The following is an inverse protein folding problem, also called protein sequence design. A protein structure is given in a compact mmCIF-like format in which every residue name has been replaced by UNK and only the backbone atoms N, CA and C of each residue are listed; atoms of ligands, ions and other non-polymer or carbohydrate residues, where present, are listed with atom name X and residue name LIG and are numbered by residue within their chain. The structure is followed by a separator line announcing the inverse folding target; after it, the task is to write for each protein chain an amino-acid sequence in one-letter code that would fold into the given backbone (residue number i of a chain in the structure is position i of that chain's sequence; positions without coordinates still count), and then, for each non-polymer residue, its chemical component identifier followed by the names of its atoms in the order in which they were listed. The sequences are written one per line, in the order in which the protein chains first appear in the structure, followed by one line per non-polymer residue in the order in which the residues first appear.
data_IF_194561239886
#
_entry.id   IF_194561239886
#
_cell.length_a   1.000
_cell.length_b   1.000
_cell.length_c   1.000
_cell.angle_alpha   90.00
_cell.angle_beta   90.00
_cell.angle_gamma   90.00
#
_symmetry.space_group_name_H-M   'P 1'
#
loop_
_entity.id
_entity.type
_entity.pdbx_description
1 polymer ?
#
# COMPACT_ATOMS: atom_id res chain seq x y z
N UNK A 1 62.51 3.22 1.60
CA UNK A 1 62.19 3.81 3.46
C UNK A 1 61.54 4.77 3.23
N UNK A 2 60.53 4.61 4.10
CA UNK A 2 60.43 3.85 5.15
C UNK A 2 58.63 3.81 5.07
N UNK A 3 58.22 2.32 5.31
CA UNK A 3 58.28 1.42 6.46
C UNK A 3 56.96 1.47 6.90
N UNK A 4 56.26 0.08 7.24
CA UNK A 4 55.94 -0.70 8.23
C UNK A 4 54.83 -1.63 7.72
N UNK A 5 55.39 -2.76 7.36
CA UNK A 5 55.95 -4.07 8.53
C UNK A 5 54.48 -5.05 8.80
N UNK A 6 54.57 -5.89 8.78
CA UNK A 6 53.64 -7.24 8.57
C UNK A 6 53.85 -7.97 10.11
N UNK A 7 53.10 -8.19 10.84
CA UNK A 7 53.35 -9.54 11.30
C UNK A 7 52.12 -10.59 11.47
N UNK A 8 51.76 -11.88 11.64
CA UNK A 8 51.12 -12.93 11.45
C UNK A 8 51.63 -13.79 12.22
N UNK A 9 50.82 -14.90 12.27
CA UNK A 9 49.77 -15.45 13.31
C UNK A 9 50.48 -16.64 14.24
N UNK A 10 49.47 -16.94 15.12
CA UNK A 10 49.13 -18.77 15.52
C UNK A 10 48.13 -18.91 16.24
N UNK A 11 47.61 -20.37 16.01
CA UNK A 11 46.77 -21.48 17.20
C UNK A 11 45.35 -21.52 16.46
N UNK A 12 45.08 -22.39 14.90
CA UNK A 12 46.03 -23.85 15.67
C UNK A 12 44.58 -25.14 16.60
N UNK A 13 43.60 -25.18 15.21
CA UNK A 13 43.50 -26.64 15.79
C UNK A 13 42.34 -27.28 14.87
N UNK A 14 42.41 -27.76 13.41
CA UNK A 14 42.40 -29.47 13.19
C UNK A 14 41.31 -30.16 14.13
N UNK A 15 40.54 -30.94 13.40
CA UNK A 15 40.98 -32.30 12.80
C UNK A 15 39.83 -32.54 11.42
N UNK A 16 40.19 -33.20 10.38
CA UNK A 16 39.34 -33.50 9.35
C UNK A 16 38.70 -35.03 9.53
N UNK A 17 37.89 -35.23 8.39
CA UNK A 17 37.53 -36.36 8.21
C UNK A 17 37.21 -37.62 8.83
N UNK A 18 35.91 -38.46 8.75
CA UNK A 18 36.12 -39.68 8.28
C UNK A 18 34.81 -40.11 7.18
N UNK A 19 34.69 -40.47 6.32
CA UNK A 19 34.21 -41.34 5.38
C UNK A 19 33.62 -42.43 6.14
N UNK A 20 32.52 -42.84 5.46
CA UNK A 20 32.03 -44.21 5.07
C UNK A 20 30.49 -44.38 4.14
N UNK A 21 31.34 -45.41 3.58
CA UNK A 21 30.26 -45.63 2.35
C UNK A 21 29.83 -47.08 2.25
N UNK A 22 29.23 -47.60 1.41
CA UNK A 22 28.95 -49.06 1.45
C UNK A 22 28.30 -50.04 2.40
N UNK A 23 27.01 -50.55 2.54
CA UNK A 23 26.11 -50.71 1.23
C UNK A 23 24.77 -51.71 1.56
N UNK A 24 24.20 -52.41 0.69
CA UNK A 24 23.12 -53.32 0.51
C UNK A 24 22.59 -54.41 1.75
N UNK A 25 21.69 -54.41 1.64
CA UNK A 25 20.64 -55.38 1.97
C UNK A 25 19.11 -55.40 1.72
N UNK A 26 18.59 -56.07 0.79
CA UNK A 26 17.07 -56.42 0.77
C UNK A 26 16.64 -57.43 1.69
N UNK A 27 15.06 -57.98 1.77
CA UNK A 27 14.40 -58.95 2.18
C UNK A 27 13.64 -58.82 2.93
N UNK A 28 12.40 -58.81 2.33
CA UNK A 28 11.38 -60.37 2.47
C UNK A 28 10.18 -59.34 3.47
N UNK A 29 8.87 -59.66 3.27
CA UNK A 29 7.88 -60.33 3.28
C UNK A 29 6.74 -59.75 4.53
N UNK A 30 5.51 -59.65 4.69
CA UNK A 30 4.50 -60.67 5.03
C UNK A 30 3.30 -60.04 5.76
N UNK A 31 2.14 -59.97 5.47
CA UNK A 31 0.42 -60.26 5.97
C UNK A 31 0.10 -58.76 6.68
N UNK A 32 -0.65 -58.47 6.77
CA UNK A 32 -1.90 -58.83 6.76
C UNK A 32 -3.31 -58.04 7.70
N UNK A 33 -4.24 -58.04 6.84
CA UNK A 33 -5.69 -57.42 8.31
C UNK A 33 -5.12 -55.73 8.25
N UNK A 34 -6.54 -55.04 7.85
CA UNK A 34 -7.94 -55.42 7.72
C UNK A 34 -8.97 -54.98 8.67
N UNK A 35 -9.15 -53.57 8.67
CA UNK A 35 -11.08 -53.18 8.70
C UNK A 35 -10.62 -51.58 8.33
N UNK A 36 -12.16 -51.32 8.05
CA UNK A 36 -12.81 -50.20 7.93
C UNK A 36 -13.50 -49.39 8.59
N UNK A 37 -12.88 -48.12 8.47
CA UNK A 37 -13.96 -46.86 8.93
C UNK A 37 -13.79 -45.57 8.19
N UNK A 38 -15.41 -45.15 7.96
CA UNK A 38 -15.63 -44.40 7.57
C UNK A 38 -15.14 -42.55 7.86
N UNK A 39 -15.45 -42.01 7.21
CA UNK A 39 -15.06 -40.28 7.36
C UNK A 39 -16.28 -39.56 7.59
N UNK A 40 -15.66 -38.63 8.87
CA UNK A 40 -16.31 -37.63 8.85
C UNK A 40 -15.29 -36.41 8.92
N UNK A 41 -15.68 -35.34 8.95
CA UNK A 41 -14.67 -34.27 8.60
C UNK A 41 -15.07 -33.66 10.43
N UNK A 42 -14.38 -32.81 10.86
CA UNK A 42 -14.35 -31.49 11.73
C UNK A 42 -12.92 -31.08 11.83
N UNK A 43 -12.51 -30.47 11.48
CA UNK A 43 -11.28 -29.46 11.58
C UNK A 43 -10.87 -28.33 12.34
N UNK A 44 -10.53 -28.92 13.53
CA UNK A 44 -10.21 -27.85 14.78
C UNK A 44 -9.01 -26.91 14.59
N UNK A 45 -9.60 -25.74 14.18
CA UNK A 45 -8.50 -24.07 14.11
C UNK A 45 -8.02 -24.45 15.54
N UNK A 46 -6.48 -25.06 15.86
CA UNK A 46 -5.95 -24.76 17.02
C UNK A 46 -4.81 -23.36 16.66
N UNK A 47 -4.52 -22.40 17.21
CA UNK A 47 -3.50 -21.40 17.16
C UNK A 47 -2.17 -22.05 18.53
N UNK A 48 -1.09 -22.50 18.14
CA UNK A 48 -0.29 -22.50 19.00
C UNK A 48 0.55 -21.00 19.41
N UNK A 49 0.46 -21.26 20.97
CA UNK A 49 0.78 -20.28 22.26
C UNK A 49 2.46 -20.96 22.12
N UNK A 50 3.25 -20.34 21.79
CA UNK A 50 4.63 -20.42 22.64
C UNK A 50 4.35 -20.55 23.53
N UNK A 51 5.03 -21.70 24.36
CA UNK A 51 5.71 -22.27 25.78
C UNK A 51 7.31 -22.13 25.60
N UNK A 52 7.75 -21.70 26.58
CA UNK A 52 8.96 -21.76 27.31
C UNK A 52 9.10 -22.94 28.14
N UNK A 53 9.76 -23.91 27.88
CA UNK A 53 10.14 -24.95 29.33
C UNK A 53 11.12 -24.44 29.44
N UNK A 54 10.69 -25.09 30.61
CA UNK A 54 11.45 -24.52 32.21
C UNK A 54 11.05 -25.09 33.48
N UNK A 55 11.53 -26.67 34.10
CA UNK A 55 11.56 -26.81 35.66
C UNK A 55 10.00 -27.55 35.70
N UNK A 56 10.56 -28.94 35.70
CA UNK A 56 9.71 -29.72 37.26
C UNK A 56 8.24 -30.30 37.61
N UNK A 57 8.21 -31.18 37.53
CA UNK A 57 6.95 -31.64 37.88
C UNK A 57 6.61 -31.65 39.40
N UNK A 58 5.79 -30.77 39.50
CA UNK A 58 4.62 -30.16 40.58
C UNK A 58 3.92 -29.14 40.72
N UNK A 59 2.55 -29.25 40.60
CA UNK A 59 1.79 -28.32 40.41
C UNK A 59 1.41 -27.87 38.91
N UNK A 60 0.40 -28.45 38.78
CA UNK A 60 -0.45 -27.04 37.19
C UNK A 60 -1.20 -26.20 37.66
N UNK A 61 -0.67 -24.99 37.91
CA UNK A 61 -1.78 -23.73 38.04
C UNK A 61 -1.50 -22.90 37.21
N UNK A 62 -2.34 -22.50 35.86
CA UNK A 62 -2.24 -22.14 34.71
C UNK A 62 -2.86 -20.33 35.64
N UNK A 63 -1.91 -19.22 35.53
CA UNK A 63 -2.53 -17.89 35.78
C UNK A 63 -3.30 -17.27 34.95
N UNK A 64 -4.50 -16.95 34.54
CA UNK A 64 -4.74 -16.19 33.95
C UNK A 64 -4.71 -14.45 34.15
N UNK A 65 -3.87 -13.69 33.75
CA UNK A 65 -3.58 -11.87 34.28
C UNK A 65 -4.86 -11.04 33.86
N UNK A 66 -6.04 -11.10 34.56
CA UNK A 66 -6.53 -9.91 34.12
C UNK A 66 -6.18 -8.24 34.36
N UNK A 67 -5.56 -7.28 33.34
CA UNK A 67 -4.74 -6.24 33.64
C UNK A 67 -5.85 -5.15 34.25
N UNK A 68 -7.00 -5.21 34.14
CA UNK A 68 -8.13 -4.08 34.45
C UNK A 68 -8.53 -4.05 35.78
N UNK A 69 -8.07 -5.19 36.72
CA UNK A 69 -8.83 -5.33 38.05
C UNK A 69 -8.22 -5.71 39.05
N UNK A 70 -6.57 -6.12 38.86
CA UNK A 70 -5.41 -6.46 39.67
C UNK A 70 -5.94 -7.72 40.57
N UNK A 71 -7.06 -8.88 40.23
CA UNK A 71 -7.98 -9.27 41.16
C UNK A 71 -7.12 -10.56 40.18
N UNK A 72 -6.38 -11.79 40.63
CA UNK A 72 -6.04 -12.91 40.45
C UNK A 72 -7.61 -13.81 40.57
N UNK A 73 -7.78 -14.26 39.41
CA UNK A 73 -8.97 -15.37 39.77
C UNK A 73 -8.19 -17.03 39.80
N UNK A 74 -8.28 -17.43 40.54
CA UNK A 74 -7.97 -18.65 40.85
C UNK A 74 -9.02 -19.90 40.34
N UNK A 75 -8.83 -20.46 39.53
CA UNK A 75 -9.65 -21.45 38.74
C UNK A 75 -8.98 -22.78 39.35
N UNK A 76 -9.52 -23.11 40.32
CA UNK A 76 -9.11 -24.46 41.12
C UNK A 76 -9.51 -25.67 39.60
N UNK A 77 -9.14 -26.24 39.22
CA UNK A 77 -9.36 -27.59 38.53
C UNK A 77 -9.86 -28.91 38.35
N UNK A 78 -11.61 -28.40 39.16
CA UNK A 78 -12.29 -29.83 39.25
C UNK A 78 -13.31 -29.28 38.68
N UNK A 79 -13.18 -28.83 37.39
CA UNK A 79 -14.58 -28.62 36.29
C UNK A 79 -14.43 -29.55 35.51
N UNK A 80 -15.39 -30.19 35.30
CA UNK A 80 -15.84 -31.27 33.69
C UNK A 80 -15.81 -30.78 32.86
N UNK A 81 -14.87 -31.57 32.19
CA UNK A 81 -14.66 -30.99 30.58
C UNK A 81 -15.77 -29.92 29.75
N UNK A 82 -17.41 -30.38 30.16
CA UNK A 82 -18.22 -29.50 30.01
C UNK A 82 -18.01 -27.87 30.57
N UNK A 83 -17.87 -27.65 31.77
CA UNK A 83 -17.80 -26.38 32.09
C UNK A 83 -16.68 -25.73 31.47
N UNK A 84 -15.48 -26.12 30.82
CA UNK A 84 -14.39 -25.76 30.66
C UNK A 84 -15.03 -25.24 29.09
N UNK A 85 -15.76 -26.22 27.98
CA UNK A 85 -15.83 -25.67 27.37
C UNK A 85 -17.38 -24.75 27.19
N UNK A 86 -18.34 -24.60 28.51
CA UNK A 86 -19.12 -23.71 28.51
C UNK A 86 -18.64 -22.14 28.94
N UNK A 87 -17.15 -22.10 29.28
CA UNK A 87 -16.52 -20.91 30.21
C UNK A 87 -15.97 -20.54 28.82
N UNK A 88 -15.15 -21.11 27.59
CA UNK A 88 -14.73 -20.68 26.11
C UNK A 88 -15.63 -20.42 25.57
N UNK A 89 -17.36 -20.93 25.15
CA UNK A 89 -18.05 -20.37 25.04
C UNK A 89 -18.69 -19.45 25.07
N UNK A 90 -18.96 -18.99 26.85
CA UNK A 90 -19.29 -17.74 27.01
C UNK A 90 -17.99 -16.85 27.09
N UNK A 91 -16.87 -17.00 27.00
CA UNK A 91 -15.88 -16.15 26.68
C UNK A 91 -15.51 -16.09 25.42
N UNK A 92 -15.52 -16.88 24.43
CA UNK A 92 -15.31 -16.57 23.12
C UNK A 92 -16.93 -15.54 22.88
N UNK A 93 -18.13 -15.81 23.11
CA UNK A 93 -19.17 -14.93 22.67
C UNK A 93 -19.01 -13.31 23.91
N UNK A 94 -18.49 -13.19 24.69
CA UNK A 94 -18.21 -12.08 25.76
C UNK A 94 -16.93 -11.36 25.05
N UNK A 95 -16.16 -12.05 24.37
CA UNK A 95 -15.10 -11.29 23.21
C UNK A 95 -15.45 -11.43 22.23
N UNK A 96 -16.37 -11.81 21.21
CA UNK A 96 -17.09 -11.41 20.60
C UNK A 96 -18.02 -10.29 20.23
N UNK A 97 -18.56 -10.12 21.25
CA UNK A 97 -19.67 -9.39 21.49
C UNK A 97 -19.12 -8.03 22.44
N UNK A 98 -18.20 -8.02 23.17
CA UNK A 98 -17.19 -6.70 23.19
C UNK A 98 -16.66 -5.88 22.28
N UNK A 99 -16.98 -6.06 21.08
CA UNK A 99 -16.77 -4.49 20.23
C UNK A 99 -17.65 -4.34 18.79
N UNK A 100 -19.12 -4.51 19.40
CA UNK A 100 -19.53 -3.64 18.76
C UNK A 100 -18.93 -2.39 18.77
N UNK A 101 -18.06 -1.82 18.28
CA UNK A 101 -17.76 -0.35 18.65
C UNK A 101 -19.11 1.06 17.47
N UNK A 102 -19.39 1.43 18.71
CA UNK A 102 -19.38 2.72 18.54
C UNK A 102 -19.09 3.58 16.94
N UNK A 103 -19.67 4.08 16.28
CA UNK A 103 -19.55 5.00 15.48
C UNK A 103 -19.19 6.27 16.47
N UNK A 104 -17.58 6.46 16.06
CA UNK A 104 -17.03 7.55 16.49
C UNK A 104 -16.95 9.00 15.88
N UNK A 105 -16.15 9.69 16.25
CA UNK A 105 -16.11 11.12 15.97
C UNK A 105 -15.37 10.90 14.44
N UNK A 106 -14.29 9.85 13.82
CA UNK A 106 -13.50 9.90 13.13
C UNK A 106 -14.41 9.06 11.82
N UNK A 107 -15.04 8.17 12.28
CA UNK A 107 -16.07 7.92 10.95
C UNK A 107 -17.09 8.82 10.46
N UNK A 108 -17.64 9.73 11.22
CA UNK A 108 -18.15 10.63 10.46
C UNK A 108 -17.67 11.89 9.39
N UNK A 109 -16.58 12.14 10.52
CA UNK A 109 -15.45 13.00 10.06
C UNK A 109 -14.95 12.79 8.00
N UNK A 110 -14.76 11.50 7.80
CA UNK A 110 -14.46 10.97 7.18
C UNK A 110 -15.29 11.35 5.95
N UNK A 111 -16.49 11.21 6.41
CA UNK A 111 -17.40 10.56 5.16
C UNK A 111 -17.95 11.90 5.16
N UNK A 112 -18.15 13.49 6.17
CA UNK A 112 -18.23 14.52 5.90
C UNK A 112 -17.23 14.97 4.68
N UNK A 113 -15.74 14.92 5.40
CA UNK A 113 -15.13 15.43 4.33
C UNK A 113 -14.99 14.85 3.28
N UNK A 114 -15.53 13.69 2.58
CA UNK A 114 -15.20 13.06 1.73
C UNK A 114 -16.43 13.66 0.61
N UNK A 115 -17.86 13.88 1.61
CA UNK A 115 -18.47 14.40 0.62
C UNK A 115 -18.71 16.05 0.11
N UNK A 116 -18.17 16.69 0.96
CA UNK A 116 -17.39 18.08 0.95
C UNK A 116 -16.51 18.23 -0.03
N UNK A 117 -15.49 17.58 -0.46
CA UNK A 117 -14.54 17.44 -1.10
C UNK A 117 -15.41 17.06 -2.30
N UNK A 118 -16.20 16.36 -2.59
CA UNK A 118 -16.51 15.70 -3.58
C UNK A 118 -17.58 16.77 -4.25
N UNK A 119 -18.32 17.24 -3.38
CA UNK A 119 -19.27 18.70 -3.39
C UNK A 119 -18.65 19.26 -4.77
N UNK A 120 -17.18 20.28 -3.75
CA UNK A 120 -16.61 21.38 -3.94
C UNK A 120 -15.45 20.65 -5.39
N UNK A 121 -15.02 19.54 -5.25
CA UNK A 121 -14.30 18.69 -6.70
C UNK A 121 -15.19 19.15 -8.25
N UNK A 122 -16.25 18.68 -7.78
CA UNK A 122 -17.23 18.81 -8.69
C UNK A 122 -17.85 19.86 -9.70
N UNK A 123 -18.45 20.94 -8.22
CA UNK A 123 -18.82 21.47 -8.25
C UNK A 123 -17.95 23.01 -8.70
N UNK A 124 -17.05 23.11 -8.35
CA UNK A 124 -16.14 24.18 -8.55
C UNK A 124 -15.27 24.03 -9.72
N UNK A 125 -14.27 22.58 -9.32
CA UNK A 125 -13.40 21.77 -10.27
C UNK A 125 -13.87 21.37 -11.73
N UNK A 126 -14.87 21.04 -12.16
CA UNK A 126 -15.56 20.57 -13.24
C UNK A 126 -16.50 21.54 -14.05
N UNK A 127 -17.18 21.71 -13.01
CA UNK A 127 -18.40 22.62 -14.03
C UNK A 127 -17.83 24.29 -14.08
N UNK A 128 -17.18 24.65 -12.58
CA UNK A 128 -16.39 25.87 -12.65
C UNK A 128 -17.80 27.26 -11.83
N UNK A 129 -17.97 27.82 -12.06
CA UNK A 129 -18.86 28.55 -11.58
C UNK A 129 -19.34 29.40 -12.14
N UNK A 130 -20.10 29.65 -13.19
CA UNK A 130 -20.42 30.33 -14.51
C UNK A 130 -19.79 31.66 -14.74
N UNK A 131 -18.78 31.04 -15.63
CA UNK A 131 -17.88 32.24 -15.41
C UNK A 131 -17.03 32.93 -14.98
N UNK A 132 -17.29 33.01 -13.54
CA UNK A 132 -16.81 33.62 -12.59
C UNK A 132 -15.43 32.84 -11.97
N UNK A 133 -15.15 31.46 -11.92
CA UNK A 133 -14.16 30.49 -12.09
C UNK A 133 -14.54 29.47 -13.00
N UNK A 134 -12.97 29.55 -13.62
CA UNK A 134 -12.62 28.70 -15.05
C UNK A 134 -12.37 27.43 -14.85
N UNK A 135 -12.72 26.64 -15.07
CA UNK A 135 -12.74 25.12 -14.71
C UNK A 135 -11.14 24.37 -15.04
N UNK A 136 -10.82 23.23 -14.01
CA UNK A 136 -9.43 22.92 -13.59
C UNK A 136 -8.91 22.39 -15.09
N UNK A 137 -9.68 21.97 -16.41
CA UNK A 137 -9.01 22.02 -17.88
C UNK A 137 -8.89 23.08 -18.31
N UNK A 138 -9.74 24.25 -17.96
CA UNK A 138 -9.60 25.51 -18.90
C UNK A 138 -7.99 26.37 -18.43
N UNK A 139 -8.00 26.48 -16.98
CA UNK A 139 -6.95 26.41 -16.79
C UNK A 139 -5.32 25.50 -16.51
N UNK A 140 -5.77 24.19 -16.94
CA UNK A 140 -4.91 23.52 -17.46
C UNK A 140 -4.16 23.98 -19.00
N UNK A 141 -5.23 23.66 -19.93
CA UNK A 141 -4.65 24.11 -21.32
C UNK A 141 -4.21 26.02 -21.17
N UNK A 142 -4.31 26.84 -20.36
CA UNK A 142 -3.73 27.69 -20.47
C UNK A 142 -2.00 28.01 -19.96
N UNK A 143 -1.54 26.70 -18.56
CA UNK A 143 -0.45 26.68 -17.95
C UNK A 143 0.41 25.39 -18.69
N UNK A 144 -0.30 24.39 -20.12
CA UNK A 144 0.74 23.92 -20.45
C UNK A 144 1.62 23.89 -20.89
N UNK A 145 2.27 22.35 -20.07
CA UNK A 145 3.41 22.22 -20.11
C UNK A 145 3.71 20.57 -21.33
N UNK A 146 5.17 20.08 -21.55
CA UNK A 146 5.46 18.85 -21.61
C UNK A 146 5.31 17.50 -21.31
N UNK A 147 4.65 18.23 -19.55
CA UNK A 147 4.08 16.65 -19.06
C UNK A 147 3.03 16.75 -18.74
N UNK A 148 2.17 17.62 -19.47
CA UNK A 148 0.62 17.60 -19.34
C UNK A 148 -0.13 16.32 -20.01
N UNK A 149 -0.65 15.63 -19.09
CA UNK A 149 -0.96 14.39 -19.90
C UNK A 149 -2.84 14.92 -20.57
N UNK A 150 -3.00 14.04 -21.58
CA UNK A 150 -3.94 13.84 -21.98
C UNK A 150 -5.72 13.79 -21.15
N UNK A 151 -6.58 14.77 -21.64
CA UNK A 151 -7.65 14.63 -20.93
C UNK A 151 -8.29 13.68 -20.02
N UNK A 152 -8.28 12.29 -21.36
CA UNK A 152 -8.44 10.94 -20.40
C UNK A 152 -7.80 10.62 -19.58
N UNK A 153 -6.56 10.64 -19.43
CA UNK A 153 -5.76 10.29 -18.21
C UNK A 153 -6.20 11.09 -16.55
N UNK A 154 -6.74 12.51 -16.71
CA UNK A 154 -7.08 12.94 -15.96
C UNK A 154 -8.18 12.41 -15.34
N UNK A 155 -9.16 11.58 -16.05
CA UNK A 155 -10.46 10.99 -15.40
C UNK A 155 -10.04 9.75 -14.65
N UNK A 156 -8.74 9.28 -13.99
CA UNK A 156 -8.23 8.32 -13.06
C UNK A 156 -8.29 9.56 -11.90
N UNK A 157 -9.01 10.11 -11.60
CA UNK A 157 -9.46 11.39 -10.37
C UNK A 157 -11.05 10.35 -10.30
N UNK A 158 -11.85 9.93 -11.52
CA UNK A 158 -12.99 9.29 -10.82
C UNK A 158 -13.09 7.85 -10.30
N UNK A 159 -11.84 6.70 -10.74
CA UNK A 159 -12.44 5.57 -9.57
C UNK A 159 -11.66 5.57 -8.83
N UNK A 160 -10.07 6.81 -8.57
CA UNK A 160 -9.88 7.38 -7.14
C UNK A 160 -10.93 7.39 -6.18
N UNK A 161 -11.72 8.67 -6.63
CA UNK A 161 -12.96 8.94 -5.87
C UNK A 161 -14.25 8.01 -5.34
N UNK A 162 -14.44 7.54 -6.89
CA UNK A 162 -15.83 6.21 -5.88
C UNK A 162 -15.41 5.27 -5.55
N UNK A 163 -13.84 4.25 -5.22
CA UNK A 163 -13.31 3.62 -4.48
C UNK A 163 -12.74 4.60 -3.25
N UNK A 164 -12.40 5.81 -3.17
CA UNK A 164 -12.76 6.24 -1.41
C UNK A 164 -14.20 6.35 -0.97
N UNK A 165 -15.21 6.65 -1.83
CA UNK A 165 -16.47 6.61 -1.47
C UNK A 165 -17.12 5.49 -0.92
N UNK A 166 -16.73 4.30 -1.50
CA UNK A 166 -17.13 2.91 -1.03
C UNK A 166 -16.08 2.59 0.20
N UNK A 167 -14.83 2.97 0.23
CA UNK A 167 -14.10 2.70 1.79
C UNK A 167 -14.94 3.65 3.11
N UNK A 168 -15.83 5.14 2.48
CA UNK A 168 -16.30 5.98 3.35
C UNK A 168 -17.44 5.64 3.57
N UNK A 169 -18.40 4.76 2.85
CA UNK A 169 -19.43 4.34 3.59
C UNK A 169 -19.02 2.97 4.28
N UNK A 170 -18.14 1.99 3.89
CA UNK A 170 -18.07 0.59 3.99
C UNK A 170 -17.17 0.75 5.53
N UNK A 171 -16.69 1.75 6.04
CA UNK A 171 -16.40 2.33 7.42
C UNK A 171 -17.15 2.23 8.50
N UNK A 172 -18.45 2.59 7.28
CA UNK A 172 -19.75 2.66 8.65
C UNK A 172 -20.51 1.10 9.09
N UNK A 173 -20.31 0.45 8.45
CA UNK A 173 -20.38 -1.13 8.87
C UNK A 173 -20.33 -1.39 10.28
N UNK A 174 -21.06 -1.94 10.48
CA UNK A 174 -20.66 -3.07 12.22
C UNK A 174 -19.63 -4.04 11.81
N UNK A 175 -19.23 -4.48 10.55
CA UNK A 175 -18.13 -5.07 10.19
C UNK A 175 -16.74 -4.73 10.54
N UNK A 176 -16.82 -3.90 9.70
CA UNK A 176 -15.72 -3.15 9.49
C UNK A 176 -15.32 -1.76 10.62
N UNK A 177 -15.83 -1.20 11.21
CA UNK A 177 -15.75 -0.04 12.15
C UNK A 177 -14.70 -0.42 13.27
N UNK A 178 -14.86 -1.55 13.59
CA UNK A 178 -13.95 -2.20 14.80
C UNK A 178 -12.70 -2.03 14.49
N UNK A 179 -12.34 -2.41 12.99
CA UNK A 179 -10.99 -2.88 12.62
C UNK A 179 -9.91 -2.13 13.13
N UNK A 180 -8.45 -1.86 13.29
CA UNK A 180 -7.30 -1.18 13.93
C UNK A 180 -7.38 -0.79 12.43
N UNK A 181 -7.18 -1.56 10.84
CA UNK A 181 -6.43 -0.74 9.86
C UNK A 181 -7.66 0.49 9.51
N UNK A 182 -8.79 0.79 10.07
CA UNK A 182 -9.71 1.65 9.75
C UNK A 182 -9.24 2.58 10.67
N UNK A 183 -9.37 2.11 11.83
CA UNK A 183 -9.03 3.08 13.46
C UNK A 183 -7.50 3.87 13.29
N UNK A 184 -6.51 3.05 13.66
CA UNK A 184 -5.51 3.67 13.57
C UNK A 184 -4.87 3.86 12.06
N UNK A 185 -4.96 2.74 11.07
CA UNK A 185 -4.38 2.74 9.76
C UNK A 185 -4.58 4.04 8.92
N UNK A 186 -6.32 4.05 8.69
CA UNK A 186 -6.61 5.55 8.42
C UNK A 186 -6.43 6.43 9.41
N UNK A 187 -7.01 6.66 10.19
CA UNK A 187 -7.32 7.57 11.21
C UNK A 187 -7.24 9.11 10.99
N UNK A 188 -6.52 10.24 11.23
CA UNK A 188 -6.98 11.53 10.65
C UNK A 188 -6.08 11.67 9.68
N UNK A 189 -5.17 11.08 8.76
CA UNK A 189 -5.09 11.44 7.62
C UNK A 189 -5.95 11.28 6.45
N UNK A 190 -6.90 10.69 6.60
CA UNK A 190 -8.04 10.42 5.37
C UNK A 190 -8.36 11.96 5.78
N UNK A 191 -9.00 12.46 6.76
CA UNK A 191 -9.59 13.86 6.79
C UNK A 191 -8.66 14.64 6.51
N UNK A 192 -7.40 15.03 6.56
CA UNK A 192 -6.44 16.06 6.56
C UNK A 192 -6.07 15.57 4.95
N UNK A 193 -6.09 14.98 4.18
CA UNK A 193 -6.08 14.38 2.37
C UNK A 193 -7.76 14.94 1.88
N UNK A 194 -8.31 14.74 2.39
CA UNK A 194 -9.66 15.64 1.38
C UNK A 194 -10.04 17.01 2.10
N UNK A 195 -9.42 17.59 3.34
CA UNK A 195 -9.24 18.59 3.77
C UNK A 195 -8.58 19.80 3.16
N UNK A 196 -6.90 18.79 2.67
CA UNK A 196 -6.04 19.83 1.68
C UNK A 196 -6.64 19.79 0.34
N UNK A 197 -7.10 18.41 -0.08
CA UNK A 197 -7.51 18.58 -1.47
C UNK A 197 -8.82 19.77 -2.03
N UNK A 198 -10.05 19.89 -1.52
CA UNK A 198 -10.75 20.85 -1.05
C UNK A 198 -9.49 21.93 -1.01
N UNK A 199 -8.98 22.93 -0.72
CA UNK A 199 -7.97 23.52 -0.52
C UNK A 199 -7.50 24.04 -1.76
N UNK A 200 -6.98 22.81 -1.93
CA UNK A 200 -6.27 22.88 -3.71
C UNK A 200 -7.23 22.77 -4.52
N UNK A 201 -8.57 22.63 -4.08
CA UNK A 201 -9.62 23.40 -5.78
C UNK A 201 -9.50 24.34 -5.65
N UNK A 202 -9.64 25.16 -4.30
CA UNK A 202 -9.86 26.77 -4.22
C UNK A 202 -8.50 27.17 -4.79
N UNK A 203 -7.58 27.03 -4.05
CA UNK A 203 -6.35 27.42 -4.92
C UNK A 203 -5.55 27.53 -5.95
N UNK A 204 -5.99 26.65 -7.02
CA UNK A 204 -5.69 26.09 -8.17
C UNK A 204 -7.08 27.11 -9.05
N UNK A 205 -8.38 27.21 -8.68
CA UNK A 205 -9.50 27.62 -9.22
C UNK A 205 -9.03 29.21 -9.53
N UNK A 206 -8.60 29.82 -8.19
CA UNK A 206 -8.22 30.86 -8.44
C UNK A 206 -6.48 31.12 -8.64
N UNK A 207 -6.26 30.37 -9.19
CA UNK A 207 -4.79 30.39 -9.85
C UNK A 207 -3.69 31.03 -8.79
N UNK A 208 -3.67 30.64 -7.47
CA UNK A 208 -2.83 30.49 -6.61
C UNK A 208 -1.90 29.33 -6.68
N UNK A 209 -0.72 29.11 -7.66
CA UNK A 209 -0.23 28.52 -8.11
C UNK A 209 0.29 27.97 -6.93
N UNK A 210 1.39 28.63 -6.49
CA UNK A 210 2.08 28.41 -4.84
C UNK A 210 0.85 27.53 -4.23
N UNK A 211 0.42 28.01 -3.12
CA UNK A 211 -0.43 27.72 -2.57
C UNK A 211 -1.29 25.94 -2.95
N UNK A 212 -1.44 26.44 -4.35
CA UNK A 212 -2.12 24.82 -5.24
C UNK A 212 -0.89 23.72 -4.94
N UNK A 213 0.36 23.98 -5.23
CA UNK A 213 1.31 23.47 -5.02
C UNK A 213 1.54 22.64 -3.60
N UNK A 214 1.77 23.34 -2.69
CA UNK A 214 2.02 23.43 -1.45
C UNK A 214 0.90 22.44 -0.53
N UNK A 215 -0.42 22.60 -1.62
CA UNK A 215 -1.79 22.04 -1.01
C UNK A 215 -1.35 20.36 -1.87
N UNK A 216 -1.16 20.28 -2.85
CA UNK A 216 -0.99 18.63 -3.66
C UNK A 216 0.37 18.02 -3.14
N UNK A 217 1.55 18.93 -2.42
CA UNK A 217 2.67 18.23 -1.78
C UNK A 217 1.73 17.75 -0.17
N UNK A 218 1.13 18.55 0.13
CA UNK A 218 0.35 17.97 1.64
C UNK A 218 -0.28 17.17 1.39
N UNK A 219 -1.12 17.15 0.83
CA UNK A 219 -1.70 15.79 0.06
C UNK A 219 -1.46 14.09 0.19
N UNK A 220 -0.07 15.11 -0.70
CA UNK A 220 0.99 13.73 -1.28
C UNK A 220 1.77 12.96 0.49
N UNK A 221 1.99 13.72 0.84
CA UNK A 221 2.46 13.75 2.32
C UNK A 221 1.51 13.10 3.67
N UNK A 222 1.07 13.73 3.88
CA UNK A 222 -0.68 12.75 4.24
C UNK A 222 -1.38 11.69 3.61
N UNK A 223 -0.97 11.29 2.51
CA UNK A 223 -1.58 9.99 2.04
C UNK A 223 -0.06 9.06 2.32
N UNK A 224 1.11 9.49 1.72
CA UNK A 224 2.20 8.48 2.20
C UNK A 224 1.67 7.82 3.95
N UNK A 225 1.93 9.34 4.72
CA UNK A 225 1.50 9.46 6.38
C UNK A 225 0.31 7.87 6.27
N UNK A 226 -0.31 8.07 5.71
CA UNK A 226 -1.95 6.81 5.59
C UNK A 226 -1.43 5.64 5.42
N UNK A 227 -0.88 5.67 4.38
CA UNK A 227 -0.50 4.02 3.74
C UNK A 227 1.17 3.74 4.69
N UNK A 228 1.65 4.37 5.52
CA UNK A 228 2.82 3.74 6.55
C UNK A 228 1.99 3.19 7.40
N UNK A 229 0.90 4.48 8.40
CA UNK A 229 -0.12 3.63 8.84
C UNK A 229 -0.68 2.29 8.96
N UNK A 230 -1.29 2.25 7.75
CA UNK A 230 -1.55 1.05 7.41
C UNK A 230 -0.80 0.30 7.09
N UNK A 231 0.15 0.18 7.30
CA UNK A 231 1.50 -0.76 6.73
C UNK A 231 2.10 -1.22 8.21
N UNK A 232 1.72 -0.60 9.15
CA UNK A 232 2.20 -0.35 10.63
C UNK A 232 0.89 -1.50 11.23
N UNK A 233 -0.44 -1.01 11.10
CA UNK A 233 -1.57 -1.77 11.51
C UNK A 233 -1.28 -3.28 11.18
N UNK A 234 -0.99 -3.68 10.00
CA UNK A 234 -0.87 -4.59 9.20
C UNK A 234 -0.16 -6.02 9.60
N UNK A 235 1.69 -5.36 10.48
CA UNK A 235 1.94 -5.82 11.26
C UNK A 235 1.93 -7.07 12.28
N UNK A 236 0.55 -7.03 12.58
CA UNK A 236 0.06 -7.39 13.91
C UNK A 236 -1.19 -8.46 12.86
N UNK A 237 -1.74 -8.74 11.68
CA UNK A 237 -2.56 -9.72 11.33
C UNK A 237 -1.69 -10.40 9.86
N UNK A 238 -1.97 -11.58 10.30
CA UNK A 238 -1.54 -12.77 9.46
C UNK A 238 -2.01 -12.97 8.05
N UNK A 239 -3.14 -12.86 7.87
CA UNK A 239 -3.44 -13.44 6.14
C UNK A 239 -4.31 -12.25 5.64
N UNK A 240 -4.22 -12.35 4.30
CA UNK A 240 -3.92 -11.80 3.18
C UNK A 240 -5.80 -11.88 3.00
N UNK A 241 -6.56 -10.81 3.10
CA UNK A 241 -8.01 -10.43 2.72
C UNK A 241 -8.02 -9.99 1.32
N UNK A 242 -8.24 -10.28 -0.12
CA UNK A 242 -8.31 -9.73 -0.79
C UNK A 242 -9.37 -8.60 -0.85
N UNK A 243 -10.53 -8.90 -0.54
CA UNK A 243 -11.48 -7.89 -0.67
C UNK A 243 -11.43 -6.73 0.79
N UNK A 244 -10.30 -6.84 1.48
CA UNK A 244 -10.05 -6.22 2.48
C UNK A 244 -9.13 -5.02 1.94
N UNK A 245 -8.04 -5.91 1.04
CA UNK A 245 -6.96 -4.81 0.35
C UNK A 245 -7.78 -4.33 -1.10
N UNK A 246 -8.26 -4.66 -1.96
CA UNK A 246 -9.33 -3.97 -2.64
C UNK A 246 -10.36 -2.56 -2.33
N UNK A 247 -10.95 -3.00 -0.72
CA UNK A 247 -11.77 -1.80 -0.36
C UNK A 247 -11.44 -0.78 0.75
N UNK A 248 -9.90 -0.99 0.72
CA UNK A 248 -9.14 -0.57 2.27
C UNK A 248 -8.17 -0.01 1.70
N UNK A 249 -7.57 -0.32 1.13
CA UNK A 249 -6.15 0.03 0.49
C UNK A 249 -5.56 0.32 -0.81
N UNK A 250 -6.44 -0.54 -1.67
CA UNK A 250 -6.19 0.07 -2.87
C UNK A 250 -6.74 1.64 -3.66
N UNK A 251 -7.53 2.27 -2.84
CA UNK A 251 -7.84 3.45 -3.34
C UNK A 251 -6.87 4.62 -3.25
N UNK A 252 -5.98 3.90 -2.14
CA UNK A 252 -5.41 5.16 -0.91
C UNK A 252 -4.02 4.82 -2.09
N UNK A 253 -3.49 3.73 -2.25
CA UNK A 253 -2.33 3.81 -3.15
C UNK A 253 -2.61 4.20 -4.95
N UNK A 254 -3.96 3.96 -5.00
CA UNK A 254 -4.05 4.67 -6.69
C UNK A 254 -3.84 6.31 -5.85
N UNK A 255 -4.53 6.46 -5.51
CA UNK A 255 -4.53 8.30 -4.60
C UNK A 255 -3.00 8.59 -4.66
N UNK A 256 -2.32 7.48 -4.12
CA UNK A 256 -1.01 8.29 -3.62
C UNK A 256 0.15 8.36 -5.15
N UNK A 257 -0.42 7.36 -6.26
CA UNK A 257 0.38 7.55 -7.53
C UNK A 257 -0.24 8.83 -8.09
N UNK A 258 -1.46 8.66 -8.19
CA UNK A 258 -2.23 9.68 -8.54
C UNK A 258 -1.43 11.51 -8.25
N UNK A 259 -1.27 11.55 -6.94
CA UNK A 259 -0.80 12.47 -6.35
C UNK A 259 0.68 12.83 -6.40
N UNK A 260 1.18 11.72 -6.99
CA UNK A 260 2.91 12.10 -7.34
C UNK A 260 2.82 12.68 -8.25
N UNK A 261 2.41 12.30 -9.57
CA UNK A 261 2.16 12.63 -10.80
C UNK A 261 1.86 14.38 -10.62
N UNK A 262 0.50 14.49 -9.89
CA UNK A 262 0.00 15.77 -9.76
C UNK A 262 1.27 16.52 -9.09
N UNK A 263 1.91 16.28 -8.31
CA UNK A 263 2.82 16.89 -7.52
C UNK A 263 4.15 17.41 -7.87
N UNK A 264 4.61 16.97 -9.45
CA UNK A 264 5.80 16.92 -10.45
C UNK A 264 4.96 17.94 -11.59
N UNK A 265 3.92 17.52 -12.26
CA UNK A 265 2.68 18.25 -13.24
C UNK A 265 3.21 19.80 -12.56
N UNK A 266 2.21 20.21 -11.22
CA UNK A 266 2.10 21.11 -10.98
C UNK A 266 3.59 22.40 -10.28
N UNK A 267 4.54 21.33 -10.24
CA UNK A 267 5.74 21.91 -10.19
C UNK A 267 6.29 22.78 -11.59
N UNK A 268 6.35 21.68 -12.57
CA UNK A 268 6.13 22.81 -14.18
C UNK A 268 5.11 23.53 -14.37
N UNK A 269 4.11 23.25 -14.14
CA UNK A 269 3.21 24.58 -13.76
C UNK A 269 3.51 25.90 -13.47
N UNK A 270 4.18 25.47 -12.49
CA UNK A 270 4.82 26.94 -11.44
C UNK A 270 5.91 27.64 -12.04
N UNK A 271 6.82 26.53 -12.93
CA UNK A 271 7.83 27.18 -14.20
C UNK A 271 7.38 27.63 -15.01
N UNK A 272 6.45 27.01 -15.54
CA UNK A 272 5.74 27.61 -16.63
C UNK A 272 5.17 28.81 -16.68
N UNK A 273 4.40 29.44 -15.41
CA UNK A 273 3.93 30.38 -14.61
C UNK A 273 4.52 31.60 -14.32
N UNK A 274 5.70 31.41 -13.56
CA UNK A 274 6.56 32.42 -13.18
C UNK A 274 8.16 32.52 -14.16
N UNK A 275 8.49 31.59 -15.27
CA UNK A 275 9.51 31.57 -15.84
C UNK A 275 9.09 31.38 -17.45
N UNK A 276 7.96 32.32 -17.74
CA UNK A 276 7.67 32.02 -19.12
C UNK A 276 8.65 32.75 -19.89
N UNK A 277 9.68 32.93 -19.93
CA UNK A 277 10.74 33.62 -20.53
C UNK A 277 11.86 32.95 -20.83
N UNK A 278 11.98 31.82 -19.85
CA UNK A 278 12.81 30.61 -20.43
C UNK A 278 12.57 29.56 -20.35
N UNK A 279 12.76 29.23 -21.60
CA UNK A 279 11.86 27.98 -22.38
C UNK A 279 13.18 27.10 -21.83
N UNK A 280 14.42 26.97 -21.84
CA UNK A 280 14.97 26.19 -20.85
C UNK A 280 14.91 25.32 -19.66
N UNK A 281 14.54 26.52 -18.73
CA UNK A 281 14.07 26.35 -17.57
C UNK A 281 12.69 25.20 -17.19
N UNK A 282 11.73 25.45 -18.45
CA UNK A 282 10.68 25.04 -18.46
C UNK A 282 10.75 23.92 -19.08
N UNK A 283 11.82 23.01 -19.95
CA UNK A 283 12.03 22.22 -20.68
C UNK A 283 12.74 21.31 -19.47
N UNK A 284 13.66 22.18 -18.80
CA UNK A 284 14.54 21.07 -17.68
C UNK A 284 13.93 20.89 -16.82
N UNK A 285 12.85 21.34 -16.15
CA UNK A 285 11.68 21.09 -15.21
C UNK A 285 11.07 19.72 -15.48
N UNK A 286 10.66 19.58 -16.76
CA UNK A 286 9.69 18.50 -17.49
C UNK A 286 10.67 17.42 -17.42
N UNK A 287 11.42 17.39 -18.02
CA UNK A 287 12.27 16.15 -18.34
C UNK A 287 12.79 15.86 -16.66
N UNK A 288 12.98 16.23 -15.90
CA UNK A 288 13.48 16.26 -14.10
C UNK A 288 12.44 15.69 -13.95
N UNK A 289 11.03 16.15 -13.66
CA UNK A 289 9.46 15.47 -14.01
C UNK A 289 9.37 13.65 -14.12
N UNK A 290 9.67 14.28 -15.11
CA UNK A 290 9.62 13.27 -16.08
C UNK A 290 10.39 11.58 -15.02
N UNK A 291 11.74 12.19 -15.19
CA UNK A 291 12.43 11.38 -14.31
C UNK A 291 12.54 10.57 -12.86
N UNK A 292 11.91 11.91 -11.87
CA UNK A 292 11.35 11.82 -10.69
C UNK A 292 9.76 10.53 -10.73
N UNK A 293 9.16 10.70 -11.73
CA UNK A 293 8.15 9.82 -11.75
C UNK A 293 8.75 8.45 -11.71
N UNK A 294 9.53 8.07 -12.90
CA UNK A 294 10.43 7.11 -13.07
C UNK A 294 10.98 5.73 -12.13
N UNK A 295 12.04 6.89 -10.72
CA UNK A 295 11.80 6.64 -9.65
C UNK A 295 10.84 6.49 -8.64
N UNK A 296 10.14 7.33 -9.11
CA UNK A 296 8.55 6.70 -8.16
C UNK A 296 7.76 5.67 -8.43
N UNK A 297 8.20 4.86 -9.78
CA UNK A 297 7.72 3.64 -10.26
C UNK A 297 8.69 2.79 -9.66
N UNK A 298 9.90 2.72 -10.32
CA UNK A 298 11.06 1.75 -9.64
C UNK A 298 11.54 1.44 -8.09
N UNK A 299 11.33 2.26 -7.50
CA UNK A 299 11.90 2.35 -6.21
C UNK A 299 10.77 1.11 -5.32
N UNK A 300 9.39 1.03 -5.39
CA UNK A 300 8.32 0.47 -4.58
C UNK A 300 8.92 -0.93 -5.43
N UNK A 301 9.28 -0.82 -6.74
CA UNK A 301 9.72 -2.43 -7.14
C UNK A 301 11.06 -3.00 -7.03
N UNK A 302 11.72 -2.05 -6.58
CA UNK A 302 13.30 -2.74 -6.32
C UNK A 302 13.91 -2.69 -4.69
N UNK A 303 12.56 -1.58 -3.81
CA UNK A 303 13.35 -1.70 -2.33
C UNK A 303 12.21 -2.68 -1.73
N UNK A 304 11.03 -3.15 -2.26
CA UNK A 304 9.72 -4.30 -1.89
C UNK A 304 10.85 -5.84 -2.07
N UNK A 305 11.76 -6.03 -1.03
CA UNK A 305 12.40 -7.09 -0.54
C UNK A 305 11.49 -7.51 0.63
N UNK A 306 11.21 -9.21 0.53
CA UNK A 306 10.31 -9.78 1.15
C UNK A 306 10.47 -9.80 2.62
N UNK A 307 11.94 -9.23 3.25
CA UNK A 307 12.32 -9.03 4.36
C UNK A 307 11.68 -7.56 4.99
N UNK A 308 11.48 -6.47 4.24
CA UNK A 308 11.05 -5.22 4.72
C UNK A 308 10.16 -4.76 4.48
N UNK A 309 9.32 -5.13 3.37
CA UNK A 309 7.87 -4.93 2.25
C UNK A 309 7.35 -6.41 2.12
N UNK A 310 6.86 -7.21 2.74
CA UNK A 310 6.38 -8.72 2.57
C UNK A 310 5.05 -8.53 1.22
N UNK A 311 4.71 -7.33 1.12
CA UNK A 311 3.91 -6.76 0.29
C UNK A 311 3.94 -5.55 -0.88
N UNK A 312 4.46 -6.69 -1.92
CA UNK A 312 4.60 -5.55 -2.76
C UNK A 312 3.40 -4.85 -3.79
N UNK A 313 3.50 -3.93 -3.61
CA UNK A 313 2.30 -2.93 -4.34
C UNK A 313 2.48 -2.42 -5.36
N UNK A 314 1.55 -2.55 -6.70
CA UNK A 314 1.90 -2.66 -8.30
C UNK A 314 1.11 -1.31 -8.33
N UNK A 315 0.05 -1.09 -7.86
CA UNK A 315 -0.74 -0.07 -7.88
C UNK A 315 0.18 1.24 -8.65
N UNK A 316 0.84 1.61 -7.77
CA UNK A 316 1.57 2.82 -8.04
C UNK A 316 2.07 3.00 -8.95
N UNK A 317 3.73 1.77 -9.34
CA UNK A 317 4.08 2.26 -10.52
C UNK A 317 3.07 2.18 -12.10
N UNK A 318 1.69 1.28 -11.77
CA UNK A 318 0.81 1.15 -12.94
C UNK A 318 0.27 2.64 -13.04
N UNK A 319 0.01 3.34 -12.02
CA UNK A 319 -0.38 4.77 -11.91
C UNK A 319 0.62 5.49 -13.20
N UNK A 320 2.12 5.13 -12.78
CA UNK A 320 3.10 6.21 -13.49
C UNK A 320 2.99 5.94 -15.03
N UNK A 321 2.81 4.46 -15.59
CA UNK A 321 3.01 4.40 -16.63
C UNK A 321 1.73 4.57 -17.29
N UNK A 322 0.19 4.97 -17.04
CA UNK A 322 -0.63 5.58 -17.03
C UNK A 322 -0.49 6.58 -17.76
N UNK A 323 0.34 7.33 -16.82
CA UNK A 323 0.58 9.20 -17.19
C UNK A 323 1.64 9.23 -17.80
N UNK A 324 2.21 8.44 -17.98
CA UNK A 324 3.70 8.59 -19.15
C UNK A 324 2.42 8.26 -20.56
N UNK A 325 1.72 7.00 -21.13
CA UNK A 325 0.97 7.31 -21.61
C UNK A 325 0.36 8.47 -22.05
N UNK A 326 -0.32 8.62 -21.08
CA UNK A 326 -1.32 10.09 -21.03
C UNK A 326 -0.49 11.43 -21.64
N UNK A 327 0.48 11.27 -21.09
CA UNK A 327 1.25 12.67 -21.98
C UNK A 327 1.90 12.72 -23.29
N UNK A 328 2.76 11.03 -23.49
CA UNK A 328 3.07 11.09 -24.61
C UNK A 328 1.91 11.15 -25.76
N UNK A 329 0.43 10.63 -25.21
CA UNK A 329 -0.63 10.93 -26.26
C UNK A 329 -0.90 12.13 -26.23
N UNK A 330 -0.80 13.17 -25.25
CA UNK A 330 -1.31 14.38 -25.80
C UNK A 330 -0.56 15.40 -26.53
N UNK A 331 1.28 14.63 -26.41
CA UNK A 331 1.82 15.41 -27.73
C UNK A 331 1.57 14.50 -28.68
N UNK A 332 0.67 14.06 -29.03
CA UNK A 332 0.82 13.70 -30.46
C UNK A 332 0.30 14.23 -31.45
N UNK A 333 -0.72 15.31 -30.51
CA UNK A 333 -1.67 16.59 -31.33
C UNK A 333 -1.38 17.78 -30.31
N UNK A 334 -0.62 18.09 -30.44
CA UNK A 334 0.31 19.57 -29.44
C UNK A 334 -0.73 20.05 -30.11
N UNK A 335 -1.38 21.17 -28.81
CA UNK A 335 -1.32 22.93 -29.13
C UNK A 335 -0.37 23.51 -30.28
N UNK A 336 -1.02 24.91 -31.24
CA UNK A 336 -0.21 25.80 -31.34
C UNK A 336 0.70 26.28 -30.97
N UNK A 337 0.40 26.92 -29.32
CA UNK A 337 0.93 27.70 -28.32
C UNK A 337 2.16 26.70 -28.10
N UNK A 338 1.86 25.41 -27.62
CA UNK A 338 3.03 24.75 -27.69
C UNK A 338 4.32 24.37 -28.87
N UNK A 339 3.70 24.20 -29.65
CA UNK A 339 4.80 23.98 -31.13
C UNK A 339 5.46 25.19 -31.45
N UNK A 340 4.70 26.29 -30.98
CA UNK A 340 5.08 27.62 -30.65
C UNK A 340 6.82 28.15 -29.89
N UNK A 341 6.51 27.88 -28.61
CA UNK A 341 7.02 28.24 -27.78
C UNK A 341 8.39 26.24 -27.75
N UNK A 342 8.31 25.36 -27.67
CA UNK A 342 9.08 24.44 -27.39
C UNK A 342 9.91 23.96 -28.81
N UNK A 343 9.18 23.94 -30.04
CA UNK A 343 9.27 23.52 -31.26
C UNK A 343 8.66 21.77 -31.36
N UNK A 344 8.85 21.60 -32.94
CA UNK A 344 8.85 20.01 -32.83
C UNK A 344 9.88 19.07 -32.36
N UNK A 345 10.73 19.29 -32.55
CA UNK A 345 11.98 18.81 -32.31
C UNK A 345 11.96 19.07 -30.59
N UNK A 346 11.94 19.08 -29.58
CA UNK A 346 11.75 19.20 -28.06
C UNK A 346 10.24 18.29 -28.29
N UNK A 347 9.56 18.20 -28.36
CA UNK A 347 8.03 17.94 -28.43
C UNK A 347 7.94 15.95 -28.92
N UNK A 348 8.64 16.31 -29.78
CA UNK A 348 8.94 14.79 -30.07
C UNK A 348 9.64 14.14 -29.64
N UNK A 349 11.02 14.70 -28.93
CA UNK A 349 11.56 13.92 -28.08
C UNK A 349 11.07 13.59 -27.09
N UNK A 350 10.33 14.74 -25.89
CA UNK A 350 9.86 14.34 -24.80
C UNK A 350 8.17 13.30 -25.36
N UNK A 351 8.08 13.15 -26.11
CA UNK A 351 6.86 12.16 -26.92
C UNK A 351 7.37 10.84 -26.80
N UNK A 352 8.41 10.62 -27.18
CA UNK A 352 8.97 9.53 -27.30
C UNK A 352 9.75 8.85 -26.05
N UNK A 353 10.69 9.75 -25.56
CA UNK A 353 10.95 9.85 -24.45
C UNK A 353 9.77 9.11 -23.28
N UNK A 354 8.38 9.45 -23.66
CA UNK A 354 7.45 9.25 -22.35
C UNK A 354 7.15 7.72 -22.40
N UNK A 355 7.21 7.47 -24.01
CA UNK A 355 6.97 5.71 -24.51
C UNK A 355 7.96 5.08 -24.08
N UNK A 356 8.99 5.46 -23.85
CA UNK A 356 10.37 4.78 -23.50
C UNK A 356 10.02 4.00 -22.16
N UNK A 357 10.03 5.42 -21.33
CA UNK A 357 9.80 5.52 -19.72
C UNK A 357 9.04 4.96 -19.86
N UNK A 358 8.06 4.84 -20.27
CA UNK A 358 6.51 3.72 -19.69
C UNK A 358 6.78 2.31 -19.79
N UNK A 359 7.49 2.00 -21.37
CA UNK A 359 8.06 0.53 -21.87
C UNK A 359 8.90 0.20 -20.54
N UNK A 360 9.76 1.02 -20.45
CA UNK A 360 10.87 0.61 -19.52
C UNK A 360 10.22 0.34 -17.52
N UNK A 361 9.39 0.68 -17.40
CA UNK A 361 8.75 0.74 -16.10
C UNK A 361 7.58 -0.40 -16.42
N UNK A 362 7.17 -1.01 -17.23
CA UNK A 362 6.51 -2.11 -17.99
C UNK A 362 7.16 -3.01 -17.37
N UNK A 363 8.44 -3.00 -18.33
CA UNK A 363 9.48 -3.88 -18.30
C UNK A 363 9.96 -4.77 -16.75
N UNK A 364 10.12 -3.40 -15.79
CA UNK A 364 10.37 -3.78 -14.77
C UNK A 364 9.17 -4.26 -13.75
N UNK A 365 8.24 -3.95 -14.11
CA UNK A 365 7.01 -4.02 -13.14
C UNK A 365 6.63 -5.86 -13.75
N UNK A 366 6.58 -6.10 -15.14
CA UNK A 366 5.90 -7.44 -15.51
C UNK A 366 6.81 -8.88 -14.62
N UNK A 367 7.85 -9.00 -14.30
CA UNK A 367 8.69 -9.77 -13.72
C UNK A 367 7.96 -9.71 -12.41
N UNK A 368 8.00 -8.58 -11.68
CA UNK A 368 7.82 -8.73 -10.19
C UNK A 368 6.29 -9.09 -10.13
N UNK A 369 5.20 -8.68 -10.79
CA UNK A 369 3.89 -9.50 -11.15
C UNK A 369 3.66 -11.22 -11.44
N UNK A 370 4.81 -11.09 -12.38
CA UNK A 370 5.02 -12.92 -12.77
C UNK A 370 5.48 -13.27 -11.43
N UNK A 371 6.46 -13.34 -10.77
CA UNK A 371 7.23 -13.68 -9.70
C UNK A 371 6.02 -13.70 -8.38
N UNK A 372 5.02 -12.64 -8.35
CA UNK A 372 4.23 -12.40 -7.03
C UNK A 372 3.19 -14.03 -7.32
N UNK A 373 2.80 -13.93 -8.93
CA UNK A 373 1.39 -14.76 -8.97
C UNK A 373 2.24 -15.85 -8.86
N UNK A 374 3.43 -16.39 -9.49
CA UNK A 374 3.81 -18.02 -9.27
C UNK A 374 4.10 -17.93 -7.41
N UNK A 375 4.39 -17.19 -6.43
CA UNK A 375 4.22 -17.00 -5.29
C UNK A 375 3.43 -17.48 -4.46
N UNK A 376 1.50 -16.84 -5.05
CA UNK A 376 0.82 -16.90 -4.40
C UNK A 376 0.07 -18.22 -4.99
N UNK A 377 0.32 -18.64 -6.14
CA UNK A 377 -0.68 -19.44 -6.49
C UNK A 377 0.52 -20.93 -7.29
N UNK A 378 1.56 -20.88 -6.99
CA UNK A 378 2.16 -21.99 -7.25
C UNK A 378 3.27 -22.80 -6.36
N UNK A 379 3.39 -22.05 -5.08
CA UNK A 379 3.67 -22.18 -3.94
C UNK A 379 2.71 -23.08 -2.73
N UNK A 380 3.25 -24.36 -2.39
CA UNK A 380 2.51 -25.25 -1.83
C UNK A 380 3.06 -24.84 -0.60
N UNK A 381 2.28 -24.44 0.46
CA UNK A 381 2.31 -24.31 1.71
C UNK A 381 2.11 -25.68 2.34
N UNK A 382 3.31 -26.06 3.10
CA UNK A 382 3.58 -27.29 3.10
C UNK A 382 2.78 -27.09 5.04
N UNK A 383 1.89 -27.58 5.34
CA UNK A 383 1.72 -27.39 6.39
C UNK A 383 2.42 -28.37 7.71
N UNK A 384 3.38 -28.49 8.30
CA UNK A 384 3.98 -28.69 9.18
C UNK A 384 2.48 -29.53 10.52
N UNK A 385 2.80 -30.97 10.25
CA UNK A 385 1.46 -30.91 11.83
C UNK A 385 2.66 -31.02 12.43
N UNK A 386 2.16 -30.33 13.67
CA UNK A 386 3.02 -30.86 14.71
C UNK A 386 2.42 -32.56 15.37
N UNK A 387 3.44 -32.98 15.77
CA UNK A 387 3.16 -34.43 16.47
C UNK A 387 2.80 -34.30 17.34
#
# INVERSE_FOLDING_TARGET
MPTFEAASPAGESTTEFLLYSEEEGGGGGGGGFGTSTSTVEDEAFSSPVVYREDFSNSQREQLLYDETNGSVNRVRLTSSGEELHSLRRTLRRSFSQRRASHLNGLNFLNVVTYAAHLFVSYGIGIWGLNHILETRWEIIMKYETLVTPAHWAYYLWAPIVIMEGFFSLAQLLPHYRARSLIQDGTSFFFFYTFVIQTAWTFFFSFQLFILSFISVVGALLSLLSLLASQHKSLLSERRRNLVEYTLFRCPFYLHTGWMALMTLDHMCLLVRRYAPEHVGMQVAADILALAFMFAVAIVPLTLSTPVCWPQQDFIIPLVVIWSYIGIAWHLEDPSETMIDIYGEVIIHAVKYGSYFLAAAASCALVPCVVVWVAREFCTIRIVELDD
#
